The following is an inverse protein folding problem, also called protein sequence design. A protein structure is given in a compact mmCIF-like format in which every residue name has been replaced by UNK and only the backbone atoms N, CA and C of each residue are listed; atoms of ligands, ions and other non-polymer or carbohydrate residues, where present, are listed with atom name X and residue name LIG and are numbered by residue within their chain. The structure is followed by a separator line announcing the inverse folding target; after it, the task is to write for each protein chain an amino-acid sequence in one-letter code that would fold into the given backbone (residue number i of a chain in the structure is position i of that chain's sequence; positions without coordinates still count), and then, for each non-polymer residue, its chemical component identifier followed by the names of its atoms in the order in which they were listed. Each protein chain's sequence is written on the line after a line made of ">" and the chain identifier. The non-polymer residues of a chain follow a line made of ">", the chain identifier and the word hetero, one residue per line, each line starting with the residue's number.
data_IF_064659991278
#
_entry.id   IF_064659991278
#
_cell.length_a   1.000
_cell.length_b   1.000
_cell.length_c   1.000
_cell.angle_alpha   90.00
_cell.angle_beta   90.00
_cell.angle_gamma   90.00
#
_symmetry.space_group_name_H-M   'P 1'
#
loop_
_entity.id
_entity.type
_entity.pdbx_description
1 polymer ?
#
# COMPACT_ATOMS: atom_id res chain seq x y z
N UNK A 1 -22.50 4.57 -2.07
CA UNK A 1 -21.07 5.28 -2.79
C UNK A 1 -21.27 6.50 -3.77
N UNK A 2 -20.54 7.92 -2.89
CA UNK A 2 -21.09 8.96 -4.02
C UNK A 2 -19.91 9.04 -5.41
N UNK A 3 -20.36 8.67 -6.47
CA UNK A 3 -20.02 8.87 -7.39
C UNK A 3 -18.06 9.45 -7.83
N UNK A 4 -18.30 10.21 -6.70
CA UNK A 4 -16.91 11.45 -6.59
C UNK A 4 -15.90 11.32 -5.69
N UNK A 5 -16.21 9.81 -4.87
CA UNK A 5 -15.07 9.66 -3.75
C UNK A 5 -14.38 8.55 -4.53
N UNK A 6 -13.15 8.92 -4.02
CA UNK A 6 -11.97 8.19 -4.40
C UNK A 6 -11.80 6.95 -3.50
N UNK A 7 -11.57 6.01 -3.84
CA UNK A 7 -11.57 4.71 -2.89
C UNK A 7 -9.78 4.66 -2.19
N UNK A 8 -9.65 4.70 -1.23
CA UNK A 8 -8.55 5.46 -0.62
C UNK A 8 -7.68 4.06 -0.01
N UNK A 9 -6.48 4.37 -0.83
CA UNK A 9 -5.19 2.93 -0.36
C UNK A 9 -4.20 3.88 0.95
N UNK A 10 -3.87 3.15 2.06
CA UNK A 10 -3.04 3.45 3.30
C UNK A 10 -1.65 2.47 2.93
N UNK A 11 -0.79 2.28 2.72
CA UNK A 11 0.88 1.64 2.64
C UNK A 11 1.20 1.44 3.96
N UNK A 12 1.52 0.33 4.62
CA UNK A 12 2.22 0.19 5.40
C UNK A 12 3.68 -1.16 5.09
N UNK A 13 4.85 -0.11 5.37
CA UNK A 13 6.32 -0.51 4.38
C UNK A 13 6.60 0.14 3.49
N UNK A 14 7.47 0.84 3.29
CA UNK A 14 7.80 1.71 2.39
C UNK A 14 9.60 1.10 1.56
N UNK A 15 9.48 -0.13 1.21
CA UNK A 15 10.53 -0.51 1.19
C UNK A 15 10.70 -0.61 -0.26
N UNK A 16 11.39 -1.39 -0.83
CA UNK A 16 11.18 -1.53 -2.49
C UNK A 16 10.10 -1.61 -3.16
N UNK A 17 9.24 -2.32 -2.86
CA UNK A 17 8.05 -2.59 -3.42
C UNK A 17 6.78 -1.45 -3.03
N UNK A 18 6.48 -1.27 -1.57
CA UNK A 18 5.95 0.15 -1.13
C UNK A 18 6.63 1.33 -1.82
N UNK A 19 7.14 1.34 -1.79
CA UNK A 19 7.25 2.73 -2.46
C UNK A 19 7.54 2.58 -3.69
N UNK A 20 7.30 1.28 -4.82
CA UNK A 20 6.83 1.06 -5.95
C UNK A 20 5.54 1.49 -5.97
N UNK A 21 4.37 1.00 -5.03
CA UNK A 21 3.11 1.07 -5.05
C UNK A 21 2.59 2.55 -5.26
N UNK A 22 3.57 3.43 -3.77
CA UNK A 22 3.05 4.46 -3.09
C UNK A 22 3.26 5.58 -4.64
N UNK A 23 4.26 5.30 -5.16
CA UNK A 23 4.63 6.19 -6.65
C UNK A 23 3.16 5.72 -8.09
N UNK A 24 2.90 3.92 -7.95
CA UNK A 24 2.18 4.07 -8.90
C UNK A 24 0.41 4.55 -8.52
N UNK A 25 0.25 4.78 -7.61
CA UNK A 25 -0.89 5.49 -6.83
C UNK A 25 -1.13 6.81 -6.66
N UNK A 26 0.54 7.36 -6.67
CA UNK A 26 0.14 8.94 -6.50
C UNK A 26 -0.02 9.28 -7.88
N UNK A 27 0.98 8.63 -8.96
CA UNK A 27 1.17 9.12 -10.48
C UNK A 27 -0.28 8.96 -11.19
N UNK A 28 -1.09 8.31 -10.22
CA UNK A 28 -2.76 7.53 -11.28
C UNK A 28 -2.19 6.94 -12.57
N UNK A 29 -0.95 6.57 -12.64
CA UNK A 29 -0.25 5.72 -14.26
C UNK A 29 -0.57 4.37 -14.15
N UNK A 30 -1.07 3.83 -12.66
CA UNK A 30 -0.69 2.81 -12.47
C UNK A 30 0.70 1.52 -12.71
N UNK A 31 1.26 2.23 -13.44
CA UNK A 31 2.86 1.79 -13.28
C UNK A 31 3.68 1.55 -12.37
N UNK A 32 3.28 0.63 -11.40
CA UNK A 32 4.34 -0.12 -10.64
C UNK A 32 5.34 0.11 -11.30
N UNK A 33 6.70 1.49 -10.61
CA UNK A 33 7.89 1.39 -10.70
C UNK A 33 8.84 0.98 -9.06
N UNK A 34 9.55 -0.39 -9.92
CA UNK A 34 10.03 -1.04 -8.84
C UNK A 34 11.20 -0.34 -8.50
N UNK A 35 11.40 0.63 -6.90
CA UNK A 35 12.43 1.35 -6.60
C UNK A 35 13.70 0.20 -6.01
N UNK A 36 13.64 -0.75 -6.47
CA UNK A 36 14.61 -1.44 -6.24
C UNK A 36 16.04 -1.88 -7.37
N UNK A 37 17.04 -2.23 -6.86
CA UNK A 37 17.91 -2.59 -8.34
C UNK A 37 17.77 -2.97 -9.48
N UNK A 38 16.67 -3.09 -10.00
CA UNK A 38 16.41 -3.45 -11.33
C UNK A 38 16.64 -2.47 -12.42
N UNK A 39 17.57 -2.32 -12.87
CA UNK A 39 18.29 -1.77 -14.21
C UNK A 39 16.29 -1.89 -15.03
N UNK A 40 15.91 -1.41 -15.73
CA UNK A 40 15.45 -1.35 -16.80
C UNK A 40 14.23 -2.03 -17.56
N UNK A 41 13.38 -2.78 -16.28
CA UNK A 41 12.11 -3.81 -16.97
C UNK A 41 10.84 -2.22 -17.18
N UNK A 42 11.06 -1.85 -18.45
CA UNK A 42 9.72 -0.99 -18.76
C UNK A 42 8.95 -2.16 -18.67
N UNK A 43 7.80 -1.88 -17.73
CA UNK A 43 6.57 -2.62 -18.02
C UNK A 43 5.45 -2.13 -19.34
N UNK A 44 4.81 -2.87 -20.62
CA UNK A 44 4.28 -2.25 -21.36
C UNK A 44 2.97 -1.74 -21.11
N UNK A 45 2.89 0.00 -21.58
CA UNK A 45 1.78 0.49 -21.33
C UNK A 45 0.37 -0.22 -21.77
N UNK A 46 0.02 -0.62 -20.76
CA UNK A 46 -1.66 -0.87 -20.81
C UNK A 46 -2.78 0.25 -20.85
N UNK A 47 -3.61 0.06 -21.96
CA UNK A 47 -4.18 0.90 -22.06
C UNK A 47 -4.95 0.98 -20.37
N UNK A 48 -5.40 0.08 -19.47
CA UNK A 48 -5.92 -0.03 -18.53
C UNK A 48 -5.83 1.03 -17.47
N UNK A 49 -4.37 1.46 -17.50
CA UNK A 49 -4.16 2.56 -16.58
C UNK A 49 -4.30 3.62 -16.51
N UNK A 50 -4.92 4.20 -17.32
CA UNK A 50 -5.43 6.26 -17.39
C UNK A 50 -6.90 6.38 -16.80
N UNK A 51 -7.39 5.15 -16.58
CA UNK A 51 -9.28 5.37 -15.28
C UNK A 51 -8.40 5.03 -13.91
N UNK A 52 -7.71 4.12 -13.33
CA UNK A 52 -7.54 3.56 -12.04
C UNK A 52 -7.12 5.15 -11.26
N UNK A 53 -6.59 6.38 -11.72
CA UNK A 53 -6.34 7.42 -10.81
C UNK A 53 -7.85 8.36 -10.42
N UNK A 54 -8.24 7.86 -11.22
CA UNK A 54 -9.57 8.48 -11.30
C UNK A 54 -10.75 8.29 -10.32
N UNK A 55 -10.07 6.39 -9.83
CA UNK A 55 -10.96 5.82 -9.05
C UNK A 55 -10.64 5.30 -7.27
N UNK A 56 -9.09 5.63 -7.49
CA UNK A 56 -8.29 5.11 -6.67
C UNK A 56 -6.82 6.53 -6.23
N UNK A 57 -6.90 6.19 -4.93
CA UNK A 57 -5.93 7.66 -4.57
C UNK A 57 -5.07 7.16 -3.25
N UNK A 58 -3.43 7.28 -3.03
CA UNK A 58 -2.87 7.38 -1.88
C UNK A 58 -3.20 7.44 -0.81
N UNK A 59 -3.40 7.40 0.18
CA UNK A 59 -4.33 8.13 1.61
C UNK A 59 -2.74 8.26 2.06
N UNK A 60 -1.79 7.15 2.29
CA UNK A 60 -0.46 7.88 2.82
C UNK A 60 0.31 6.48 2.93
N UNK A 61 1.36 6.88 3.66
CA UNK A 61 1.82 5.53 3.78
C UNK A 61 2.62 5.51 5.16
N UNK A 62 2.95 4.87 6.20
CA UNK A 62 4.08 4.17 7.20
C UNK A 62 5.66 3.38 6.97
N UNK A 63 6.28 3.63 7.67
CA UNK A 63 7.30 2.77 7.99
C UNK A 63 8.02 2.59 9.45
N UNK A 64 8.71 1.94 9.81
CA UNK A 64 9.80 1.89 10.64
C UNK A 64 10.82 2.65 10.70
N UNK A 65 11.53 3.22 9.29
CA UNK A 65 12.58 3.77 8.63
C UNK A 65 12.49 5.23 8.74
N UNK A 66 13.06 5.78 9.78
CA UNK A 66 12.92 7.64 9.41
C UNK A 66 13.17 7.48 8.14
N UNK A 67 14.24 7.23 7.41
CA UNK A 67 14.16 7.61 5.91
C UNK A 67 13.50 7.57 4.61
N UNK A 68 12.72 6.38 5.30
CA UNK A 68 11.70 5.91 4.37
C UNK A 68 10.39 6.68 4.17
N UNK A 69 10.36 7.26 5.58
CA UNK A 69 9.04 8.24 5.67
C UNK A 69 9.61 9.61 5.42
N UNK A 70 10.67 10.09 5.42
CA UNK A 70 11.54 11.62 5.07
C UNK A 70 11.28 11.20 3.45
N UNK A 71 11.61 9.99 2.96
CA UNK A 71 11.16 9.96 1.31
C UNK A 71 10.16 10.34 0.85
N UNK A 72 9.00 9.25 1.61
CA UNK A 72 7.29 9.53 1.14
C UNK A 72 7.31 11.44 1.64
N UNK A 73 7.76 11.72 2.67
CA UNK A 73 7.56 13.36 2.55
C UNK A 73 7.93 14.24 1.47
N UNK A 74 9.32 13.69 1.31
CA UNK A 74 9.90 14.36 0.12
C UNK A 74 9.20 14.40 -1.39
N UNK A 75 8.31 13.09 -1.68
CA UNK A 75 7.61 13.02 -2.92
C UNK A 75 5.94 13.33 -2.38
N UNK A 76 6.18 14.29 -1.72
CA UNK A 76 4.20 14.89 -1.07
C UNK A 76 3.83 14.03 -0.82
N UNK A 77 3.89 12.62 0.12
CA UNK A 77 3.23 11.70 0.23
C UNK A 77 2.89 11.86 1.83
N UNK A 78 1.80 11.86 2.05
CA UNK A 78 1.08 11.95 3.39
C UNK A 78 1.91 10.78 4.18
N UNK A 79 2.59 10.96 5.47
CA UNK A 79 3.01 10.20 6.44
C UNK A 79 2.43 10.19 7.59
N UNK A 80 1.77 8.80 8.17
CA UNK A 80 1.10 8.26 9.25
C UNK A 80 2.26 8.18 10.32
N UNK A 81 1.96 8.52 11.91
CA UNK A 81 2.57 8.49 12.47
C UNK A 81 3.35 7.02 12.78
N UNK A 82 2.15 6.01 12.30
CA UNK A 82 2.28 4.81 13.20
C UNK A 82 1.29 3.91 12.55
N UNK A 83 1.33 2.83 12.55
CA UNK A 83 0.03 1.54 11.95
C UNK A 83 -0.82 1.73 12.31
N UNK A 84 -1.19 2.40 13.50
CA UNK A 84 -2.44 2.20 14.55
C UNK A 84 -3.23 3.50 13.95
N UNK A 85 -2.13 4.57 13.94
CA UNK A 85 -3.09 6.37 13.33
C UNK A 85 -3.24 6.04 12.06
N UNK A 86 -2.89 4.50 11.24
CA UNK A 86 -3.36 4.62 9.69
C UNK A 86 -4.43 3.73 9.95
N UNK A 87 -4.79 2.71 10.99
CA UNK A 87 -6.06 2.34 11.14
C UNK A 87 -7.14 2.67 11.37
N UNK A 88 -6.70 4.09 12.52
CA UNK A 88 -8.22 4.70 13.02
C UNK A 88 -8.31 5.73 11.88
N UNK A 89 -7.72 6.39 11.17
CA UNK A 89 -8.75 7.25 9.54
C UNK A 89 -9.75 6.24 9.16
N UNK A 90 -10.44 6.83 9.26
CA UNK A 90 -11.83 7.08 9.06
C UNK A 90 -12.05 6.62 7.05
N UNK A 91 -11.09 7.35 6.70
CA UNK A 91 -10.99 7.75 5.79
C UNK A 91 -10.59 6.88 4.51
N UNK A 92 -9.70 6.32 5.23
CA UNK A 92 -8.89 5.12 4.82
C UNK A 92 -9.67 3.96 3.76
N UNK A 93 -10.18 2.99 3.62
CA UNK A 93 -10.66 2.35 2.84
C UNK A 93 -10.24 1.06 2.80
N UNK A 94 -8.96 0.91 2.08
CA UNK A 94 -7.67 -0.23 2.14
C UNK A 94 -6.46 -0.24 2.78
N UNK A 95 -5.78 -1.21 3.27
CA UNK A 95 -4.27 -0.78 3.53
C UNK A 95 -3.71 -1.89 2.57
N UNK A 96 -2.89 -1.83 2.05
CA UNK A 96 -1.80 -2.49 1.10
C UNK A 96 -0.24 -2.70 2.27
N UNK A 97 -0.24 -4.06 2.25
CA UNK A 97 0.88 -4.53 3.41
C UNK A 97 1.92 -4.83 2.18
N UNK A 98 3.29 -4.32 2.41
CA UNK A 98 4.45 -4.48 1.67
C UNK A 98 5.35 -4.60 2.79
N UNK A 99 5.10 -5.05 4.02
CA UNK A 99 6.39 -5.26 5.13
C UNK A 99 7.18 -6.41 5.12
N UNK A 100 8.23 -6.93 6.02
CA UNK A 100 8.73 -8.19 5.99
C UNK A 100 7.53 -9.52 6.57
N UNK A 101 8.26 -10.35 5.68
CA UNK A 101 6.71 -11.43 5.43
C UNK A 101 5.93 -12.04 6.81
N UNK A 102 6.54 -11.95 8.17
CA UNK A 102 6.61 -12.47 9.29
C UNK A 102 5.45 -11.33 10.16
N UNK A 103 5.10 -10.45 9.29
CA UNK A 103 4.30 -9.41 10.04
C UNK A 103 2.86 -9.34 9.27
N UNK A 104 2.91 -10.23 7.92
CA UNK A 104 1.28 -10.23 7.10
C UNK A 104 0.89 -10.44 7.97
N UNK A 105 0.34 -11.59 8.51
CA UNK A 105 -1.05 -12.28 9.40
C UNK A 105 -0.93 -11.76 10.60
N UNK A 106 -0.19 -10.65 11.59
CA UNK A 106 -0.41 -9.80 12.15
C UNK A 106 -1.17 -8.69 11.94
N UNK A 107 -0.81 -7.99 10.74
CA UNK A 107 -1.24 -6.90 9.99
C UNK A 107 -2.32 -6.80 9.65
N UNK A 108 -2.56 -8.21 8.60
CA UNK A 108 -3.58 -8.24 7.76
C UNK A 108 -5.25 -8.32 8.89
N UNK A 109 -4.86 -9.31 10.18
CA UNK A 109 -5.78 -9.22 10.85
C UNK A 109 -6.36 -8.07 11.43
N UNK A 110 -5.00 -7.41 11.73
CA UNK A 110 -5.32 -5.90 12.72
C UNK A 110 -6.02 -4.91 11.46
N UNK A 111 -5.81 -4.88 10.31
CA UNK A 111 -6.68 -4.12 9.19
C UNK A 111 -7.95 -4.49 9.26
N UNK A 112 -8.00 -5.68 8.66
CA UNK A 112 -9.35 -6.28 9.03
C UNK A 112 -10.50 -5.97 10.04
N UNK A 113 -10.11 -6.59 11.53
CA UNK A 113 -10.84 -5.89 12.25
C UNK A 113 -10.93 -4.37 12.42
N UNK A 114 -10.07 -3.55 11.97
CA UNK A 114 -9.96 -2.27 11.81
C UNK A 114 -11.15 -1.64 10.42
N UNK A 115 -12.13 -2.85 10.31
CA UNK A 115 -12.92 -3.08 8.81
C UNK A 115 -12.24 -2.40 7.22
N UNK A 116 -11.25 -2.64 7.61
CA UNK A 116 -10.25 -2.08 5.90
C UNK A 116 -10.20 -3.42 5.16
N UNK A 117 -10.21 -2.96 4.04
CA UNK A 117 -9.57 -3.80 3.08
C UNK A 117 -7.98 -3.97 2.77
N UNK A 118 -7.65 -5.16 2.54
CA UNK A 118 -6.28 -5.78 2.45
C UNK A 118 -6.26 -5.97 1.41
N UNK A 119 -5.04 -5.86 0.71
CA UNK A 119 -3.77 -6.22 -0.30
C UNK A 119 -2.60 -6.32 0.59
N UNK A 120 -2.12 -7.44 0.41
CA UNK A 120 -1.19 -8.07 1.15
C UNK A 120 -0.13 -8.37 0.36
N UNK A 121 1.21 -8.75 -0.31
CA UNK A 121 2.21 -8.65 -0.71
C UNK A 121 2.41 -10.14 -0.80
N UNK A 122 2.95 -10.90 -1.92
CA UNK A 122 3.44 -12.27 -1.67
C UNK A 122 4.70 -12.21 -0.69
N UNK A 123 5.35 -13.77 -0.42
CA UNK A 123 4.11 -14.40 -0.13
C UNK A 123 3.46 -14.10 1.07
N UNK A 124 1.69 -14.43 1.08
CA UNK A 124 0.66 -13.48 1.44
C UNK A 124 0.81 -14.19 2.71
N UNK A 125 0.99 -15.80 3.38
CA UNK A 125 1.07 -15.77 4.62
C UNK A 125 2.34 -16.79 4.12
N UNK A 126 2.82 -17.17 5.65
CA UNK A 126 3.83 -18.27 5.81
C UNK A 126 3.44 -19.56 5.75
N UNK A 127 2.02 -19.84 6.19
CA UNK A 127 1.99 -21.21 6.35
C UNK A 127 0.08 -21.46 5.89
N UNK A 128 -0.22 -22.04 5.27
CA UNK A 128 -1.64 -22.18 5.37
C UNK A 128 -2.94 -22.47 6.17
N UNK A 129 -1.99 -22.87 7.51
CA UNK A 129 -2.48 -22.20 9.39
C UNK A 129 -2.74 -21.01 9.33
N UNK A 130 -1.74 -20.23 8.75
CA UNK A 130 -2.05 -18.56 9.16
C UNK A 130 -2.74 -17.96 7.96
N UNK A 131 -3.16 -18.61 7.15
CA UNK A 131 -3.88 -17.88 5.97
C UNK A 131 -5.30 -18.71 6.60
N UNK A 132 -5.82 -19.90 7.34
CA UNK A 132 -7.36 -19.83 7.97
C UNK A 132 -7.66 -19.15 8.90
N UNK A 133 -6.58 -18.63 10.08
CA UNK A 133 -6.81 -17.64 10.95
C UNK A 133 -7.13 -16.56 10.39
N UNK A 134 -6.60 -15.45 8.82
CA UNK A 134 -7.10 -14.53 8.32
C UNK A 134 -8.40 -14.31 7.87
N UNK A 135 -8.79 -15.49 7.22
CA UNK A 135 -9.96 -15.26 6.51
C UNK A 135 -11.22 -15.47 7.45
#
# INVERSE_FOLDING_TARGET
>A
MNMNEKFRIAIVGCGGMGSGHAVALKSGTGETVYMGNVSDAKMPDSAMTTHLGNLIELAGITDIDPLRMEWAVSQGVFVYSSYEEMLADKSVDAILIATPNHLHKSMAIAALRAGKHVLCEKPVMLSSADLLEVM
#
